data_IF_711995355700
#
_entry.id   IF_711995355700
#
_cell.length_a   1.000
_cell.length_b   1.000
_cell.length_c   1.000
_cell.angle_alpha   90.00
_cell.angle_beta   90.00
_cell.angle_gamma   90.00
#
_symmetry.space_group_name_H-M   'P 1'
#
loop_
_entity.id
_entity.type
_entity.pdbx_description
1 polymer ?
#
# COMPACT_ATOMS: atom_id res chain seq x y z
N UNK A 1 -3.40 9.61 -7.16
CA UNK A 1 -3.74 8.88 -5.82
C UNK A 1 -2.40 9.08 -4.76
N UNK A 2 -2.09 10.02 -4.39
CA UNK A 2 -1.57 10.61 -3.19
C UNK A 2 -0.44 9.24 -2.84
N UNK A 3 -0.41 8.12 -2.63
CA UNK A 3 0.28 7.14 -2.22
C UNK A 3 0.85 6.55 -3.28
N UNK A 4 0.61 6.21 -4.82
CA UNK A 4 1.36 5.91 -6.26
C UNK A 4 2.44 7.42 -5.89
N UNK A 5 2.08 8.46 -5.67
CA UNK A 5 3.05 10.01 -5.83
C UNK A 5 3.80 9.57 -5.34
N UNK A 6 3.58 9.09 -4.22
CA UNK A 6 4.83 9.25 -2.77
C UNK A 6 5.70 8.19 -3.22
N UNK A 7 5.11 6.93 -3.69
CA UNK A 7 5.71 5.48 -3.99
C UNK A 7 6.84 6.34 -5.63
N UNK A 8 6.28 6.90 -6.33
CA UNK A 8 6.74 7.33 -7.67
C UNK A 8 7.70 8.12 -7.59
N UNK A 9 7.64 9.11 -6.32
CA UNK A 9 8.62 10.09 -6.07
C UNK A 9 10.06 9.59 -5.04
N UNK A 10 9.91 8.71 -4.46
CA UNK A 10 11.37 7.40 -3.94
C UNK A 10 11.66 6.80 -5.13
N UNK A 11 11.20 6.91 -6.34
CA UNK A 11 11.48 6.05 -7.59
C UNK A 11 11.17 4.52 -7.77
N UNK A 12 10.28 4.16 -6.47
CA UNK A 12 9.61 2.59 -6.52
C UNK A 12 9.21 2.35 -7.45
N UNK A 13 9.74 0.94 -7.82
CA UNK A 13 8.20 0.12 -9.29
C UNK A 13 7.25 0.02 -8.03
N UNK A 14 6.12 -0.49 -8.27
CA UNK A 14 5.38 -1.20 -7.32
C UNK A 14 4.11 -1.35 -8.74
N UNK A 15 3.74 -2.56 -8.22
CA UNK A 15 2.27 -3.35 -8.70
C UNK A 15 1.08 -2.32 -8.13
N UNK A 16 0.28 -1.93 -9.03
CA UNK A 16 -1.11 -1.65 -8.98
C UNK A 16 -2.49 -3.07 -9.47
N UNK A 17 -2.54 -3.75 -8.10
CA UNK A 17 -3.61 -4.40 -8.24
C UNK A 17 -4.97 -3.88 -8.34
N UNK A 18 -6.04 -3.80 -8.97
CA UNK A 18 -7.52 -3.19 -9.62
C UNK A 18 -8.09 -3.87 -9.02
N UNK A 19 -8.87 -3.94 -7.54
CA UNK A 19 -9.78 -4.70 -6.92
C UNK A 19 -11.22 -4.26 -7.52
N UNK A 20 -11.31 -2.99 -8.26
CA UNK A 20 -12.67 -2.15 -8.29
C UNK A 20 -13.27 -2.93 -9.54
N UNK A 21 -14.81 -3.72 -9.28
CA UNK A 21 -15.16 -4.54 -9.93
C UNK A 21 -15.40 -5.40 -9.78
N UNK A 22 -14.24 -6.33 -8.93
CA UNK A 22 -13.62 -8.00 -8.59
C UNK A 22 -14.17 -8.05 -7.29
N UNK A 23 -15.66 -8.28 -7.03
CA UNK A 23 -15.69 -8.78 -5.52
C UNK A 23 -15.13 -10.24 -5.01
N UNK A 24 -14.79 -10.96 -6.02
CA UNK A 24 -14.09 -11.69 -5.23
C UNK A 24 -12.24 -11.46 -4.82
N UNK A 25 -11.82 -11.20 -5.78
CA UNK A 25 -10.34 -10.19 -5.50
C UNK A 25 -10.45 -9.29 -4.20
N UNK A 26 -11.62 -8.40 -4.05
CA UNK A 26 -11.76 -7.27 -3.10
C UNK A 26 -11.65 -7.87 -1.87
N UNK A 27 -12.58 -9.63 -1.75
CA UNK A 27 -13.16 -10.26 -0.30
C UNK A 27 -11.41 -11.14 0.11
N UNK A 28 -10.73 -11.29 -0.63
CA UNK A 28 -9.70 -12.15 -1.15
C UNK A 28 -8.67 -10.80 -0.21
N UNK A 29 -8.31 -9.73 -0.82
CA UNK A 29 -7.36 -8.86 0.04
C UNK A 29 -8.09 -8.13 0.87
N UNK A 30 -9.32 -8.47 1.20
CA UNK A 30 -10.26 -7.84 2.41
C UNK A 30 -9.54 -8.81 3.67
N UNK A 31 -9.97 -10.01 3.37
CA UNK A 31 -9.51 -10.97 4.10
C UNK A 31 -7.65 -11.06 4.57
N UNK A 32 -6.94 -10.24 3.77
CA UNK A 32 -5.12 -10.27 3.87
C UNK A 32 -5.20 -9.29 4.78
N UNK A 33 -5.70 -7.85 4.17
CA UNK A 33 -5.07 -7.12 4.85
C UNK A 33 -6.39 -6.44 6.32
N UNK A 34 -7.21 -7.70 6.84
CA UNK A 34 -8.29 -6.96 7.91
C UNK A 34 -8.56 -6.04 7.34
N UNK A 35 -8.95 -5.41 6.71
CA UNK A 35 -9.82 -3.89 6.42
C UNK A 35 -10.35 -3.85 4.91
N UNK A 36 -11.27 -3.17 4.99
CA UNK A 36 -12.49 -2.79 3.65
C UNK A 36 -12.22 -1.96 2.82
N UNK A 37 -11.30 -0.85 3.57
CA UNK A 37 -10.76 0.32 3.18
C UNK A 37 -9.47 0.27 1.50
N UNK A 38 -9.72 0.88 0.78
CA UNK A 38 -8.61 1.66 -0.49
C UNK A 38 -8.31 1.99 -0.12
N UNK A 39 -7.26 2.73 -0.73
CA UNK A 39 -6.11 1.91 -1.21
C UNK A 39 -5.40 0.82 -0.13
N UNK A 40 -5.05 -0.10 -0.42
CA UNK A 40 -4.11 -0.37 0.82
C UNK A 40 -2.70 -1.22 -0.06
N UNK A 41 -1.98 -1.10 0.70
CA UNK A 41 -0.37 -0.79 -0.08
C UNK A 41 0.16 -1.75 1.44
N UNK A 42 1.30 -2.44 0.74
CA UNK A 42 1.81 -3.36 0.99
C UNK A 42 3.36 -3.47 0.38
N UNK A 43 4.11 -3.26 0.79
CA UNK A 43 5.47 -3.44 1.28
C UNK A 43 6.47 -4.92 1.38
N UNK A 44 6.81 -5.58 0.37
CA UNK A 44 7.19 -6.88 0.78
C UNK A 44 6.26 -7.91 1.11
N UNK A 45 6.38 -8.25 2.22
CA UNK A 45 5.51 -9.29 3.22
C UNK A 45 4.51 -8.85 3.83
N UNK A 46 4.83 -7.14 4.22
CA UNK A 46 4.10 -6.54 5.36
C UNK A 46 3.15 -5.72 4.64
N UNK A 47 1.42 -5.59 5.60
CA UNK A 47 1.00 -4.71 5.31
C UNK A 47 1.23 -3.42 5.97
N UNK A 48 1.14 -2.45 4.99
CA UNK A 48 1.40 -0.78 5.73
C UNK A 48 -0.10 -0.51 5.57
N UNK A 49 -1.04 -0.33 5.40
CA UNK A 49 -2.17 -0.16 5.37
C UNK A 49 -2.79 0.53 4.55
N UNK A 50 -3.23 1.81 4.57
CA UNK A 50 -3.98 3.19 3.69
C UNK A 50 -2.71 4.00 3.59
N UNK A 51 -3.24 4.89 2.72
CA UNK A 51 -2.48 6.52 2.28
C UNK A 51 -2.04 7.05 3.19
N UNK A 52 -2.76 7.22 4.44
CA UNK A 52 -2.55 7.64 5.64
C UNK A 52 -1.17 6.84 6.25
N UNK A 53 -0.96 5.45 6.58
CA UNK A 53 -0.22 4.81 6.77
C UNK A 53 0.93 4.92 6.33
N UNK A 54 0.94 4.81 5.09
CA UNK A 54 1.89 5.28 4.23
C UNK A 54 2.62 6.24 4.35
N UNK A 55 1.86 7.51 4.34
CA UNK A 55 2.99 8.69 4.92
C UNK A 55 3.08 8.72 6.53
N UNK A 56 2.47 8.32 7.30
CA UNK A 56 3.10 8.19 8.64
C UNK A 56 4.32 7.28 8.93
N UNK A 57 4.40 6.68 7.83
CA UNK A 57 5.86 5.93 7.60
C UNK A 57 7.04 7.01 6.69
N UNK A 58 6.54 7.40 5.93
CA UNK A 58 7.48 8.50 5.71
C UNK A 58 7.47 9.48 6.10
N UNK A 59 6.88 9.82 7.11
CA UNK A 59 6.83 11.06 8.33
C UNK A 59 8.07 11.20 9.34
N UNK A 60 8.13 9.58 9.92
CA UNK A 60 8.52 8.85 10.63
C UNK A 60 10.07 8.39 9.99
N UNK A 61 10.38 8.72 9.04
CA UNK A 61 11.86 8.52 8.17
C UNK A 61 11.68 6.55 8.51
N UNK A 62 10.57 5.84 8.25
CA UNK A 62 10.52 4.87 8.11
C UNK A 62 10.63 3.76 7.06
N UNK A 63 9.79 4.69 5.86
CA UNK A 63 9.48 4.41 4.49
C UNK A 63 10.23 3.73 3.58
N UNK A 64 11.60 4.52 3.87
CA UNK A 64 12.66 3.86 2.59
C UNK A 64 13.41 3.01 3.49
N UNK A 65 13.62 2.82 4.32
CA UNK A 65 14.27 1.45 5.04
C UNK A 65 13.24 0.07 4.77
N UNK A 66 12.01 0.19 4.81
CA UNK A 66 10.81 -0.61 4.05
C UNK A 66 10.66 -0.67 2.76
N UNK A 67 10.93 -0.28 1.73
CA UNK A 67 11.48 0.04 0.81
C UNK A 67 12.77 -0.72 0.15
N UNK A 68 13.84 -0.85 1.08
CA UNK A 68 15.01 -1.16 0.61
C UNK A 68 15.27 -2.41 1.41
N UNK A 69 14.18 -2.79 2.16
CA UNK A 69 14.20 -4.20 2.54
C UNK A 69 13.72 -5.37 1.89
#
# INVERSE_FOLDING_TARGET
MRAKQLLAHKGVNFDEIKVDGQPELRAEMTRKAQRTSVPQIWIGGSHVGGCDDLYALERAGKLDALLEA
#
